data_IF_340167437985
#
_entry.id   IF_340167437985
#
_cell.length_a   1.000
_cell.length_b   1.000
_cell.length_c   1.000
_cell.angle_alpha   90.00
_cell.angle_beta   90.00
_cell.angle_gamma   90.00
#
_symmetry.space_group_name_H-M   'P 1'
#
loop_
_entity.id
_entity.type
_entity.pdbx_description
1 polymer ?
#
# COMPACT_ATOMS: atom_id res chain seq x y z
N UNK A 1 -11.45 8.35 14.50
CA UNK A 1 -10.54 8.59 13.28
C UNK A 1 -9.72 7.58 13.23
N UNK A 2 -9.51 7.14 11.72
CA UNK A 2 -8.35 5.94 11.20
C UNK A 2 -7.57 6.43 10.24
N UNK A 3 -6.58 5.89 10.10
CA UNK A 3 -5.65 6.40 8.95
C UNK A 3 -5.06 4.77 8.14
N UNK A 4 -5.41 4.89 6.73
CA UNK A 4 -4.85 4.32 5.61
C UNK A 4 -3.99 4.63 4.94
N UNK A 5 -3.05 3.62 5.03
CA UNK A 5 -1.58 3.80 4.46
C UNK A 5 -2.12 2.87 3.00
N UNK A 6 -1.65 3.38 1.69
CA UNK A 6 -1.76 2.71 0.69
C UNK A 6 -0.53 2.52 0.38
N UNK A 7 -0.23 1.36 -0.33
CA UNK A 7 1.32 1.23 -0.59
C UNK A 7 1.02 0.16 -1.82
N UNK A 8 1.84 0.64 -3.25
CA UNK A 8 1.76 -0.03 -4.81
C UNK A 8 3.02 -0.74 -4.76
N UNK A 9 2.68 -1.94 -4.96
CA UNK A 9 4.32 -2.63 -5.03
C UNK A 9 5.15 -2.27 -5.98
N UNK A 10 6.16 -2.58 -5.76
CA UNK A 10 7.46 -2.05 -6.98
C UNK A 10 6.76 -2.54 -8.05
N UNK A 11 8.01 -1.87 -9.04
CA UNK A 11 7.89 -1.97 -10.43
C UNK A 11 8.75 -3.67 -10.74
N UNK A 12 7.54 -4.53 -11.04
CA UNK A 12 7.72 -5.96 -11.31
C UNK A 12 8.47 -6.53 -12.73
N UNK A 13 8.79 -7.45 -12.75
CA UNK A 13 9.42 -8.00 -13.86
C UNK A 13 8.16 -8.72 -14.95
N UNK A 14 8.57 -8.91 -15.97
CA UNK A 14 8.05 -9.71 -16.95
C UNK A 14 9.02 -10.86 -17.80
N UNK A 15 10.12 -10.74 -18.08
CA UNK A 15 11.91 -10.96 -18.20
C UNK A 15 11.25 -13.01 -18.20
N UNK A 16 10.23 -13.70 -17.49
CA UNK A 16 10.43 -15.03 -17.92
C UNK A 16 8.81 -15.35 -18.22
N UNK A 17 8.05 -15.84 -19.44
CA UNK A 17 7.25 -16.18 -19.87
C UNK A 17 6.71 -17.55 -18.98
N UNK A 18 7.53 -17.99 -18.61
CA UNK A 18 7.21 -19.65 -17.42
C UNK A 18 6.23 -18.63 -16.45
N UNK A 19 6.44 -17.65 -15.66
CA UNK A 19 5.88 -17.20 -14.34
C UNK A 19 4.12 -16.65 -14.97
N UNK A 20 3.68 -17.57 -13.90
CA UNK A 20 2.04 -17.07 -13.48
C UNK A 20 2.50 -15.20 -12.91
N UNK A 21 1.11 -14.24 -13.16
CA UNK A 21 0.80 -13.20 -12.85
C UNK A 21 1.50 -13.02 -11.30
N UNK A 22 1.26 -13.90 -10.07
CA UNK A 22 1.62 -13.87 -8.95
C UNK A 22 3.09 -14.36 -8.79
N UNK A 23 3.86 -15.06 -9.53
CA UNK A 23 5.24 -15.13 -8.99
C UNK A 23 5.79 -14.55 -9.93
N UNK A 24 5.50 -13.06 -10.47
CA UNK A 24 6.41 -11.97 -10.52
C UNK A 24 7.13 -11.14 -9.51
N UNK A 25 8.47 -11.37 -10.39
CA UNK A 25 9.49 -10.71 -9.35
C UNK A 25 9.57 -9.11 -9.16
N UNK A 26 10.36 -8.18 -8.32
CA UNK A 26 10.33 -6.92 -8.90
C UNK A 26 11.27 -6.75 -9.43
N UNK A 27 11.52 -5.92 -10.38
CA UNK A 27 12.82 -5.47 -11.11
C UNK A 27 14.32 -4.95 -10.25
N UNK A 28 15.48 -4.76 -10.62
CA UNK A 28 16.04 -4.54 -10.16
C UNK A 28 15.75 -2.51 -10.26
N UNK A 29 14.91 -2.24 -11.19
CA UNK A 29 14.10 -0.72 -10.57
C UNK A 29 13.64 -0.89 -9.43
N UNK A 30 12.51 -1.50 -9.56
CA UNK A 30 11.68 -1.87 -7.96
C UNK A 30 12.08 -1.66 -6.69
N UNK A 31 13.57 -2.21 -6.85
CA UNK A 31 14.32 -2.38 -5.25
C UNK A 31 14.51 -1.23 -5.39
N UNK A 32 15.09 -0.45 -5.89
CA UNK A 32 15.64 0.84 -5.68
C UNK A 32 14.57 2.08 -5.37
N UNK A 33 13.25 1.93 -6.12
CA UNK A 33 12.32 2.33 -5.70
C UNK A 33 11.94 2.23 -4.22
N UNK A 34 11.99 1.02 -3.57
CA UNK A 34 12.08 0.94 -2.82
C UNK A 34 12.87 1.30 -1.54
N UNK A 35 13.87 1.18 -1.63
CA UNK A 35 14.53 2.07 -0.98
C UNK A 35 14.76 3.59 -1.01
N UNK A 36 14.27 4.37 -1.63
CA UNK A 36 14.28 5.98 -2.17
C UNK A 36 12.57 6.02 -1.01
N UNK A 37 11.59 4.88 -1.24
CA UNK A 37 10.47 5.70 -0.45
C UNK A 37 10.98 5.31 1.08
N UNK A 38 11.22 3.85 1.35
CA UNK A 38 11.25 3.62 2.47
C UNK A 38 12.08 4.71 3.49
N UNK A 39 13.67 4.96 3.12
CA UNK A 39 14.40 5.82 3.37
C UNK A 39 13.72 7.39 3.59
N UNK A 40 12.89 7.52 2.98
CA UNK A 40 12.08 8.92 3.17
C UNK A 40 10.91 8.56 4.29
N UNK A 41 10.33 7.56 4.30
CA UNK A 41 8.81 6.80 5.49
C UNK A 41 10.06 7.33 7.00
N UNK A 42 11.07 6.56 6.65
CA UNK A 42 11.92 6.71 8.18
C UNK A 42 12.50 7.94 8.22
N UNK A 43 13.13 8.29 7.68
CA UNK A 43 13.84 10.15 7.90
C UNK A 43 12.56 10.28 8.35
N UNK A 44 11.25 10.50 7.79
CA UNK A 44 9.97 11.27 8.77
C UNK A 44 9.74 10.71 9.61
N UNK A 45 10.23 9.76 10.27
CA UNK A 45 10.07 8.75 11.99
C UNK A 45 8.56 8.20 11.34
N UNK A 46 8.06 7.76 10.50
CA UNK A 46 7.24 6.51 10.17
C UNK A 46 7.62 5.54 10.60
N UNK A 47 7.03 5.35 12.02
CA UNK A 47 6.32 3.43 12.13
C UNK A 47 5.11 2.85 11.68
N UNK A 48 4.47 2.04 11.67
CA UNK A 48 3.24 1.49 11.62
C UNK A 48 3.05 0.02 12.44
N UNK A 49 2.01 -0.13 12.74
CA UNK A 49 1.58 -0.97 13.12
C UNK A 49 0.93 -2.06 12.91
N UNK A 50 -0.03 -2.35 11.65
CA UNK A 50 -0.40 -3.44 10.92
C UNK A 50 -0.29 -3.43 9.59
N UNK A 51 0.34 -4.10 9.00
CA UNK A 51 0.72 -4.84 7.24
C UNK A 51 -0.09 -5.59 6.83
N UNK A 52 -0.94 -5.42 6.16
CA UNK A 52 -1.37 -6.08 4.94
C UNK A 52 -1.25 -6.19 4.09
N UNK A 53 -0.21 -7.66 3.74
CA UNK A 53 0.67 -7.18 2.21
C UNK A 53 -0.21 -8.44 1.37
N UNK A 54 -0.88 -8.29 -0.07
CA UNK A 54 -0.76 -8.94 -1.07
C UNK A 54 0.16 -10.40 -1.01
N UNK A 55 -0.53 -11.57 -1.50
CA UNK A 55 0.22 -12.84 -1.54
C UNK A 55 1.13 -12.97 -2.97
N UNK A 56 0.87 -11.74 -3.51
CA UNK A 56 1.47 -11.96 -5.08
C UNK A 56 3.11 -11.58 -4.77
N UNK A 57 3.93 -12.36 -5.10
CA UNK A 57 5.47 -12.59 -4.88
C UNK A 57 5.86 -11.15 -4.95
N UNK A 58 5.44 -10.43 -6.03
CA UNK A 58 6.12 -8.56 -6.21
C UNK A 58 5.78 -7.63 -5.23
N UNK A 59 4.31 -7.84 -4.60
CA UNK A 59 3.78 -7.33 -3.11
C UNK A 59 4.72 -8.17 -1.94
N UNK A 60 4.91 -9.12 -2.02
CA UNK A 60 5.98 -9.54 -0.59
C UNK A 60 7.48 -9.31 -1.02
N UNK A 61 7.79 -8.95 -1.96
CA UNK A 61 9.39 -8.49 -2.11
C UNK A 61 9.23 -7.42 -2.01
N UNK A 62 8.38 -6.21 -2.44
CA UNK A 62 8.30 -5.16 -2.36
C UNK A 62 8.36 -4.91 -0.68
N UNK A 63 7.75 -5.59 0.30
CA UNK A 63 7.53 -5.45 1.94
C UNK A 63 9.10 -6.38 2.10
N UNK A 64 9.69 -7.21 1.92
CA UNK A 64 10.75 -7.01 2.04
C UNK A 64 12.06 -6.48 1.85
N UNK A 65 11.54 -5.34 0.91
CA UNK A 65 12.30 -4.00 1.06
C UNK A 65 12.22 -3.35 2.26
N UNK A 66 11.24 -3.14 2.21
CA UNK A 66 11.50 -2.32 3.06
C UNK A 66 11.71 -2.72 4.51
N UNK A 67 11.16 -3.84 4.99
CA UNK A 67 11.79 -4.41 6.19
C UNK A 67 13.65 -4.60 6.45
N UNK A 68 14.08 -4.66 4.53
CA UNK A 68 15.44 -4.69 4.78
C UNK A 68 16.49 -2.96 4.38
N UNK A 69 15.78 -1.99 3.97
CA UNK A 69 16.13 -1.15 3.38
C UNK A 69 15.37 0.05 4.42
N UNK A 70 14.73 0.07 5.86
CA UNK A 70 14.41 0.49 6.48
C UNK A 70 14.02 0.04 8.37
N UNK A 71 13.48 0.52 9.11
CA UNK A 71 12.75 0.02 10.32
C UNK A 71 11.46 0.55 10.59
N UNK A 72 10.98 1.38 8.82
CA UNK A 72 9.41 1.67 9.50
C UNK A 72 8.57 0.31 9.55
N UNK A 73 8.79 -0.67 9.53
CA UNK A 73 8.03 -1.91 9.90
C UNK A 73 8.33 -3.31 11.08
N UNK A 74 9.41 -2.35 11.89
CA UNK A 74 10.54 -3.79 12.68
C UNK A 74 9.08 -3.84 13.76
N UNK A 75 8.26 -2.58 14.24
CA UNK A 75 7.01 -3.35 15.05
C UNK A 75 6.27 -3.54 14.75
N UNK A 76 5.96 -3.64 13.20
CA UNK A 76 4.60 -4.17 13.13
C UNK A 76 4.34 -5.49 12.77
N UNK A 77 2.27 -6.00 13.13
CA UNK A 77 2.43 -6.97 12.66
C UNK A 77 2.11 -7.15 10.90
N UNK A 78 3.04 -7.93 10.83
CA UNK A 78 2.56 -8.13 9.07
C UNK A 78 1.53 -9.53 8.83
N UNK A 79 0.51 -9.44 8.13
CA UNK A 79 -0.41 -10.24 7.60
C UNK A 79 -0.72 -10.68 6.09
N UNK A 80 0.03 -11.56 5.77
CA UNK A 80 -0.01 -11.78 4.34
C UNK A 80 -1.24 -12.11 3.94
N UNK A 81 -2.17 -11.08 3.15
CA UNK A 81 -3.77 -11.23 2.53
C UNK A 81 -4.13 -11.60 1.48
N UNK A 82 -4.78 -12.92 1.43
CA UNK A 82 -4.92 -13.08 -0.15
C UNK A 82 -5.97 -12.04 -0.54
N UNK A 83 -7.19 -11.64 0.16
CA UNK A 83 -8.07 -10.81 0.15
C UNK A 83 -7.49 -9.31 -1.06
N UNK A 84 -6.29 -8.86 -0.42
CA UNK A 84 -5.60 -7.58 -0.84
C UNK A 84 -4.88 -8.20 -2.53
N UNK A 85 -4.75 -9.57 -2.77
CA UNK A 85 -4.67 -9.81 -4.38
C UNK A 85 -5.88 -9.71 -4.93
N UNK A 86 -6.26 -8.29 -5.17
CA UNK A 86 -7.47 -7.22 -6.17
C UNK A 86 -7.03 -6.97 -6.46
N UNK A 87 -7.59 -6.41 -8.11
CA UNK A 87 -8.02 -5.37 -8.87
C UNK A 87 -8.93 -4.80 -8.69
N UNK A 88 -9.78 -4.56 -8.41
CA UNK A 88 -10.89 -3.96 -8.11
C UNK A 88 -11.27 -3.25 -6.53
N UNK A 89 -11.46 -1.90 -6.67
CA UNK A 89 -12.03 -1.15 -5.62
C UNK A 89 -13.05 -1.54 -5.01
N UNK A 90 -13.93 -1.91 -4.87
CA UNK A 90 -14.94 -2.71 -4.84
C UNK A 90 -15.20 -3.41 -3.16
N UNK A 91 -14.42 -4.51 -3.88
CA UNK A 91 -13.65 -5.93 -3.07
C UNK A 91 -12.67 -5.84 -2.10
N UNK A 92 -11.59 -4.61 -2.54
CA UNK A 92 -10.64 -3.91 -1.30
C UNK A 92 -11.19 -3.15 -0.43
N UNK A 93 -12.45 -2.53 -0.52
CA UNK A 93 -13.58 -1.43 0.26
C UNK A 93 -14.06 -2.03 1.04
N UNK A 94 -14.62 -3.92 0.30
CA UNK A 94 -15.44 -4.29 1.55
C UNK A 94 -14.33 -4.81 1.94
N UNK A 95 -13.64 -5.86 1.77
CA UNK A 95 -12.45 -6.46 2.65
C UNK A 95 -11.72 -5.38 3.91
N UNK A 96 -11.79 -3.80 3.72
CA UNK A 96 -11.07 -3.24 4.28
C UNK A 96 -12.02 -2.70 5.67
N UNK A 97 -13.73 -2.91 5.10
CA UNK A 97 -14.34 -2.81 5.90
C UNK A 97 -14.90 -3.83 7.32
N UNK A 98 -14.37 -4.92 6.79
CA UNK A 98 -14.12 -6.25 7.96
C UNK A 98 -12.75 -6.20 8.74
N UNK A 99 -11.80 -5.12 8.42
CA UNK A 99 -10.92 -5.23 9.20
C UNK A 99 -11.06 -4.82 11.27
N UNK A 100 -10.39 -5.24 12.34
CA UNK A 100 -10.71 -5.06 13.28
C UNK A 100 -10.70 -3.79 13.78
N UNK A 101 -12.20 -3.49 14.67
CA UNK A 101 -12.53 -2.26 14.84
C UNK A 101 -11.37 -1.63 15.76
N UNK A 102 -10.63 -2.27 16.68
CA UNK A 102 -9.67 -1.54 17.61
C UNK A 102 -8.22 -1.16 16.74
N UNK A 103 -7.96 -1.54 15.51
CA UNK A 103 -7.28 -1.36 14.84
C UNK A 103 -7.04 0.66 14.44
N UNK A 104 -6.37 1.70 14.41
CA UNK A 104 -6.66 2.79 13.99
C UNK A 104 -5.90 3.50 12.91
N UNK A 105 -5.09 2.31 12.44
CA UNK A 105 -4.33 2.55 11.12
C UNK A 105 -4.53 0.77 10.83
N UNK A 106 -3.76 0.81 9.30
CA UNK A 106 -3.70 -0.06 8.20
C UNK A 106 -2.74 -0.15 7.03
N UNK A 107 -1.79 -0.59 6.86
CA UNK A 107 -0.77 0.01 5.76
C UNK A 107 -1.40 -1.47 4.55
N UNK A 108 -1.72 -1.25 3.43
CA UNK A 108 -1.88 -2.14 2.52
C UNK A 108 -1.32 -2.01 1.32
N UNK A 109 0.20 -3.40 1.46
CA UNK A 109 0.67 -3.41 0.35
C UNK A 109 0.28 -3.73 -1.16
N UNK A 110 -0.48 -3.42 -2.51
CA UNK A 110 -1.72 -4.32 -2.66
C UNK A 110 -1.14 -3.52 -4.59
N UNK A 111 -1.93 -3.41 -5.13
CA UNK A 111 -2.67 -3.63 -6.63
C UNK A 111 -2.88 -2.25 -6.88
N UNK A 112 -2.58 -2.28 -8.25
CA UNK A 112 -3.35 -1.26 -9.13
C UNK A 112 -4.33 -1.79 -10.13
N UNK A 113 -5.44 -1.75 -10.74
CA UNK A 113 -6.01 0.15 -10.38
C UNK A 113 -6.65 -0.03 -8.90
N UNK A 114 -7.06 -1.21 -8.61
CA UNK A 114 -7.88 -1.14 -7.19
C UNK A 114 -7.69 0.07 -6.16
N UNK A 115 -6.42 0.09 -5.84
CA UNK A 115 -5.52 0.94 -4.50
C UNK A 115 -6.20 2.20 -5.33
N UNK A 116 -5.90 3.22 -6.58
CA UNK A 116 -5.80 4.12 -7.42
C UNK A 116 -7.24 4.58 -7.01
N UNK A 117 -8.03 3.52 -7.61
CA UNK A 117 -9.71 3.91 -7.50
C UNK A 117 -9.86 3.72 -6.15
N UNK A 118 -9.67 2.90 -5.22
CA UNK A 118 -10.35 3.04 -3.73
C UNK A 118 -10.16 4.31 -3.21
N UNK A 119 -8.49 4.85 -3.13
CA UNK A 119 -8.00 6.05 -2.42
C UNK A 119 -8.59 7.63 -3.38
N UNK A 120 -9.30 7.72 -4.95
CA UNK A 120 -9.96 8.36 -5.53
C UNK A 120 -11.68 8.44 -5.10
N UNK A 121 -11.92 6.98 -4.67
CA UNK A 121 -13.57 6.96 -4.13
C UNK A 121 -13.60 7.40 -2.61
N UNK A 122 -12.50 7.18 -1.88
CA UNK A 122 -12.37 7.72 -0.17
C UNK A 122 -12.23 8.93 -0.06
N UNK A 123 -11.58 9.88 -0.93
CA UNK A 123 -10.87 11.20 -0.92
C UNK A 123 -11.80 11.63 -2.11
N UNK A 124 -12.21 13.09 -1.76
CA UNK A 124 -13.01 13.75 -2.38
C UNK A 124 -12.48 14.98 -3.13
N UNK A 125 -10.89 14.66 -3.83
CA UNK A 125 -10.00 14.87 -5.03
C UNK A 125 -9.64 14.39 -5.59
N UNK A 126 -8.98 14.71 -6.60
CA UNK A 126 -8.24 13.71 -7.98
C UNK A 126 -7.20 13.38 -7.26
N UNK A 127 -6.77 12.00 -7.57
CA UNK A 127 -5.36 11.57 -7.35
C UNK A 127 -4.73 11.67 -8.66
N UNK A 128 -3.69 12.10 -9.25
CA UNK A 128 -3.11 11.90 -10.68
C UNK A 128 -2.81 10.68 -10.61
N UNK A 129 -1.90 9.96 -11.58
CA UNK A 129 -1.20 8.59 -11.67
C UNK A 129 -0.66 8.89 -10.44
N UNK A 130 -1.20 7.01 -9.93
CA UNK A 130 -0.65 6.04 -8.83
C UNK A 130 0.29 5.20 -9.72
N UNK A 131 2.00 5.68 -9.75
CA UNK A 131 2.68 4.51 -10.15
C UNK A 131 3.43 3.78 -9.39
N UNK A 132 3.94 2.36 -9.57
CA UNK A 132 5.07 1.66 -8.82
C UNK A 132 5.21 2.19 -7.74
N UNK A 133 5.17 1.42 -6.28
CA UNK A 133 5.84 2.03 -5.12
C UNK A 133 5.74 3.10 -4.61
N UNK A 134 4.39 3.87 -5.23
CA UNK A 134 3.90 5.37 -4.44
C UNK A 134 3.01 4.70 -3.08
N UNK A 135 3.85 5.69 -2.28
CA UNK A 135 2.80 5.27 -0.81
C UNK A 135 1.76 6.44 -0.79
N UNK A 136 0.84 6.16 0.05
CA UNK A 136 -0.38 7.41 0.29
C UNK A 136 -0.95 7.25 1.36
N UNK A 137 -0.94 8.37 1.94
CA UNK A 137 -1.63 8.72 3.64
C UNK A 137 -2.72 8.99 3.31
N UNK A 138 -4.01 8.22 3.67
CA UNK A 138 -5.47 9.45 3.95
C UNK A 138 -5.74 8.54 5.25
N UNK A 139 -5.98 9.98 5.54
CA UNK A 139 -6.85 10.26 7.01
C UNK A 139 -8.24 10.24 6.75
N UNK A 140 -8.76 9.42 7.41
CA UNK A 140 -9.99 8.44 7.32
C UNK A 140 -11.53 9.47 8.81
N UNK A 141 -12.10 10.47 8.56
CA UNK A 141 -13.22 10.49 9.21
C UNK A 141 -14.38 9.89 10.05
N UNK A 142 -13.77 8.26 10.88
CA UNK A 142 -14.33 7.42 10.85
C UNK A 142 -14.16 6.71 12.43
N UNK A 143 -15.27 6.70 12.93
CA UNK A 143 -14.74 5.62 14.49
C UNK A 143 -14.37 4.10 13.95
N UNK A 144 -15.32 3.76 12.72
CA UNK A 144 -15.32 2.54 12.95
C UNK A 144 -14.81 1.58 10.80
N UNK A 145 -14.23 1.10 10.67
CA UNK A 145 -14.18 0.51 9.78
C UNK A 145 -15.09 0.40 8.40
N UNK A 146 -16.11 -0.32 9.02
CA UNK A 146 -17.63 -0.55 8.15
C UNK A 146 -17.79 0.82 7.86
N UNK A 147 -17.57 1.92 8.06
CA UNK A 147 -18.34 3.53 7.98
C UNK A 147 -17.44 4.04 6.68
N UNK A 148 -16.47 2.98 6.26
CA UNK A 148 -15.60 3.72 5.06
C UNK A 148 -16.97 3.93 3.97
N UNK A 149 -17.00 5.29 3.32
CA UNK A 149 -17.63 5.91 2.14
C UNK A 149 -17.02 6.58 1.34
N UNK A 150 -17.44 7.17 0.77
CA UNK A 150 -17.05 7.92 -0.58
C UNK A 150 -17.15 9.01 0.23
N UNK A 151 -15.77 10.24 -0.26
CA UNK A 151 -15.72 11.32 0.45
C UNK A 151 -15.07 11.47 1.90
N UNK A 152 -14.76 10.75 2.60
CA UNK A 152 -14.60 10.24 4.29
C UNK A 152 -13.45 10.58 4.32
N UNK A 153 -12.62 10.22 3.42
CA UNK A 153 -11.27 10.67 3.64
C UNK A 153 -10.13 12.06 3.16
N UNK A 154 -9.44 12.43 3.88
CA UNK A 154 -8.33 13.69 3.30
C UNK A 154 -6.92 12.95 3.23
N UNK A 155 -6.17 12.81 1.64
CA UNK A 155 -5.07 12.77 1.76
C UNK A 155 -4.18 13.36 2.02
N UNK A 156 -3.46 13.07 3.12
CA UNK A 156 -2.28 13.64 4.05
C UNK A 156 -0.93 13.89 3.28
N UNK A 157 -0.58 12.64 3.27
CA UNK A 157 0.84 12.74 2.04
C UNK A 157 0.72 11.70 0.88
N UNK A 158 1.59 11.89 0.12
CA UNK A 158 1.55 11.05 -1.19
C UNK A 158 3.11 10.80 -1.72
N UNK A 159 3.89 10.07 -1.15
CA UNK A 159 5.35 9.74 -1.52
C UNK A 159 5.50 8.70 -2.74
N UNK A 160 6.66 9.44 -3.60
CA UNK A 160 6.78 8.77 -4.92
C UNK A 160 8.19 8.67 -5.24
N UNK A 161 8.30 7.69 -5.53
CA UNK A 161 9.81 7.34 -5.78
C UNK A 161 10.87 8.78 -6.62
N UNK A 162 9.50 9.23 -7.75
CA UNK A 162 9.99 10.09 -8.61
C UNK A 162 10.71 11.20 -8.06
N UNK A 163 10.27 11.34 -6.69
CA UNK A 163 10.44 12.68 -5.56
C UNK A 163 12.23 13.00 -5.89
N UNK A 164 13.09 11.63 -5.60
CA UNK A 164 14.35 11.30 -4.92
C UNK A 164 15.32 11.10 -6.00
N UNK A 165 14.82 11.07 -7.08
CA UNK A 165 15.75 10.71 -8.54
C UNK A 165 16.63 11.63 -9.16
#
# INVERSE_FOLDING_TARGET
MKTLYLLRHAKSDWNDDQLTDADRPITKRGKRDCQLVAAELQRSGRRFKYVYCSTAKRAQETLKRFQGDSDVFDDAEIIHENAVYTFEAAKLLAWLKELPQSQDSAVVIGHNPALAELANYLYDGKLGHVGTCTFMELEINIEYWDQLRADSAKLTDIIRPKQFR
#
